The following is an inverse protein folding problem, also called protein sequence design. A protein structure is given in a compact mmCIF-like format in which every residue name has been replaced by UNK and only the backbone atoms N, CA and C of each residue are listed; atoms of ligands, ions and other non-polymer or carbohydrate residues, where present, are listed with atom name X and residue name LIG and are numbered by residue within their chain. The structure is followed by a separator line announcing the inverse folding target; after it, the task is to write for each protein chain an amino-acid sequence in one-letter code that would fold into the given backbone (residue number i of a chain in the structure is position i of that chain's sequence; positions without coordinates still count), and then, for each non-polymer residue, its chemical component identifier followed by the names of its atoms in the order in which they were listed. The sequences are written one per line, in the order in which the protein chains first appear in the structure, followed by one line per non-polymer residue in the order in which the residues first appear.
data_IF_973672304762
#
_entry.id   IF_973672304762
#
_cell.length_a   1.000
_cell.length_b   1.000
_cell.length_c   1.000
_cell.angle_alpha   90.00
_cell.angle_beta   90.00
_cell.angle_gamma   90.00
#
_symmetry.space_group_name_H-M   'P 1'
#
loop_
_entity.id
_entity.type
_entity.pdbx_description
1 polymer ?
#
# COMPACT_ATOMS: atom_id res chain seq x y z
N UNK A 1 9.59 5.29 17.03
CA UNK A 1 10.14 4.74 15.78
C UNK A 1 8.76 4.52 15.18
N UNK A 2 8.82 4.62 13.62
CA UNK A 2 7.59 3.84 12.49
C UNK A 2 7.29 2.64 12.47
N UNK A 3 6.14 2.68 12.83
CA UNK A 3 4.99 1.36 13.02
C UNK A 3 5.20 0.41 11.67
N UNK A 4 5.37 1.17 10.39
CA UNK A 4 5.51 0.30 9.31
C UNK A 4 7.40 -0.49 9.55
N UNK A 5 8.33 0.50 9.87
CA UNK A 5 9.78 0.12 10.29
C UNK A 5 9.74 -1.08 11.41
N UNK A 6 9.06 -0.93 12.27
CA UNK A 6 9.37 -1.84 13.51
C UNK A 6 8.88 -3.18 12.80
N UNK A 7 7.53 -3.20 12.43
CA UNK A 7 7.04 -4.58 11.67
C UNK A 7 7.84 -5.31 10.96
N UNK A 8 8.37 -4.36 9.72
CA UNK A 8 9.38 -4.86 8.48
C UNK A 8 10.55 -5.27 9.45
N UNK A 9 10.85 -4.98 10.24
CA UNK A 9 12.17 -5.56 11.20
C UNK A 9 11.93 -6.73 11.81
N UNK A 10 10.75 -6.84 12.55
CA UNK A 10 10.52 -8.40 13.06
C UNK A 10 10.17 -9.06 12.08
N UNK A 11 9.80 -8.78 11.21
CA UNK A 11 9.13 -9.71 9.82
C UNK A 11 10.96 -10.16 9.16
N UNK A 12 11.94 -9.42 9.33
CA UNK A 12 13.22 -9.72 8.65
C UNK A 12 13.89 -10.58 9.51
N UNK A 13 13.48 -9.90 11.24
CA UNK A 13 14.18 -11.37 12.21
C UNK A 13 13.70 -12.55 12.30
N UNK A 14 12.15 -12.87 11.99
CA UNK A 14 11.46 -14.33 11.60
C UNK A 14 11.70 -14.54 10.07
N UNK A 15 12.40 -14.23 9.54
CA UNK A 15 12.28 -14.51 8.09
C UNK A 15 11.33 -14.37 7.20
N UNK A 16 10.37 -13.64 7.81
CA UNK A 16 8.98 -13.84 6.95
C UNK A 16 8.89 -12.83 6.04
N UNK A 17 7.90 -12.99 4.94
CA UNK A 17 7.83 -11.92 4.20
C UNK A 17 6.41 -10.84 4.29
N UNK A 18 6.49 -9.75 4.30
CA UNK A 18 5.44 -8.75 4.21
C UNK A 18 4.20 -9.13 3.51
N UNK A 19 3.21 -9.21 4.21
CA UNK A 19 2.03 -9.47 3.62
C UNK A 19 1.07 -8.11 3.38
N UNK A 20 1.04 -7.09 2.38
CA UNK A 20 0.40 -5.77 2.67
C UNK A 20 -1.08 -6.37 1.40
N UNK A 21 -2.22 -5.28 1.95
CA UNK A 21 -3.54 -5.30 1.19
C UNK A 21 -3.57 -4.03 0.92
N UNK A 22 -4.50 -3.56 0.14
CA UNK A 22 -5.25 -2.24 -0.46
C UNK A 22 -6.69 -2.15 -0.26
N UNK A 23 -7.09 -1.86 0.35
CA UNK A 23 -8.44 -1.18 0.50
C UNK A 23 -8.76 0.28 0.22
N UNK A 24 -10.25 0.72 -0.39
CA UNK A 24 -10.45 1.65 -0.70
C UNK A 24 -11.37 1.91 0.94
N UNK A 25 -10.99 3.12 1.10
CA UNK A 25 -11.58 3.77 2.16
C UNK A 25 -13.06 4.41 2.29
N UNK A 26 -14.56 3.75 2.37
CA UNK A 26 -15.61 4.09 2.43
C UNK A 26 -16.16 3.82 1.57
N UNK A 27 -15.33 2.46 1.34
CA UNK A 27 -16.27 1.12 0.74
C UNK A 27 -16.37 0.44 1.10
N UNK A 28 -17.94 -0.14 1.31
CA UNK A 28 -18.85 0.29 0.78
C UNK A 28 -19.23 1.68 1.53
N UNK A 29 -19.20 1.68 2.91
CA UNK A 29 -19.05 3.03 3.97
C UNK A 29 -17.58 2.84 4.89
N UNK A 30 -17.92 4.23 5.76
CA UNK A 30 -16.25 3.71 6.68
C UNK A 30 -16.56 2.75 7.99
N UNK A 31 -17.92 2.97 8.08
CA UNK A 31 -18.10 1.94 9.13
C UNK A 31 -17.54 0.58 9.01
N UNK A 32 -17.71 0.13 7.59
CA UNK A 32 -17.35 -1.48 7.45
C UNK A 32 -15.86 -1.45 7.02
N UNK A 33 -15.27 -0.42 6.41
CA UNK A 33 -13.89 0.49 6.62
C UNK A 33 -13.23 -0.52 7.76
N UNK A 34 -13.35 0.35 8.93
CA UNK A 34 -12.87 0.14 10.12
C UNK A 34 -12.88 -1.45 10.78
N UNK A 35 -14.22 -2.08 10.45
CA UNK A 35 -14.55 -3.48 10.26
C UNK A 35 -13.10 -4.32 9.29
N UNK A 36 -13.26 -4.37 8.37
CA UNK A 36 -12.20 -4.88 7.52
C UNK A 36 -10.98 -4.81 7.73
N UNK A 37 -10.50 -3.26 8.46
CA UNK A 37 -9.15 -3.27 8.81
C UNK A 37 -8.79 -4.18 10.13
N UNK A 38 -9.63 -3.95 10.90
CA UNK A 38 -9.76 -5.28 12.46
C UNK A 38 -9.46 -6.61 12.31
N UNK A 39 -10.64 -7.09 11.14
CA UNK A 39 -10.25 -8.02 10.35
C UNK A 39 -8.82 -8.36 10.01
N UNK A 40 -8.53 -7.67 9.03
CA UNK A 40 -7.35 -7.68 8.21
C UNK A 40 -5.83 -7.63 9.78
N UNK A 41 -5.93 -7.20 10.79
CA UNK A 41 -5.30 -6.86 11.92
C UNK A 41 -5.07 -8.58 12.32
N UNK A 42 -6.46 -8.79 12.63
CA UNK A 42 -6.48 -9.97 13.29
C UNK A 42 -6.13 -11.69 12.86
N UNK A 43 -5.84 -11.57 11.06
CA UNK A 43 -6.00 -12.03 10.39
C UNK A 43 -4.18 -12.34 9.80
N UNK A 44 -3.46 -11.10 10.50
CA UNK A 44 -1.99 -11.39 10.34
C UNK A 44 -1.21 -10.99 8.94
N UNK A 45 -2.57 -9.59 8.70
CA UNK A 45 -2.32 -8.85 7.45
C UNK A 45 -1.13 -7.75 8.15
N UNK A 46 0.17 -7.67 7.59
CA UNK A 46 1.21 -6.78 8.25
C UNK A 46 0.81 -5.36 7.84
N UNK A 47 0.83 -5.12 6.96
CA UNK A 47 0.80 -3.11 6.29
C UNK A 47 -0.67 -2.91 5.83
N UNK A 48 -1.42 -1.57 5.72
CA UNK A 48 -2.37 -1.83 5.17
C UNK A 48 -2.51 -0.45 4.06
N UNK A 49 -2.54 -0.52 2.79
CA UNK A 49 -2.59 0.51 2.14
C UNK A 49 -4.16 0.76 1.92
N UNK A 50 -4.87 1.93 2.33
CA UNK A 50 -5.96 2.55 2.64
C UNK A 50 -6.15 4.15 1.89
N UNK A 51 -6.46 3.19 0.44
CA UNK A 51 -6.94 4.30 -0.32
C UNK A 51 -7.82 5.54 -0.23
N UNK A 52 -7.46 6.79 -0.20
CA UNK A 52 -8.31 8.07 -0.06
C UNK A 52 -8.82 8.01 -1.12
N UNK A 53 -9.99 8.04 -1.66
CA UNK A 53 -10.77 8.02 -2.65
C UNK A 53 -11.07 9.07 -3.66
N UNK A 54 -10.60 9.36 -4.76
CA UNK A 54 -10.29 10.66 -5.79
C UNK A 54 -11.03 10.36 -6.94
N UNK A 55 -11.86 11.47 -7.47
CA UNK A 55 -12.48 11.47 -8.90
C UNK A 55 -11.81 11.19 -9.89
N UNK A 56 -10.50 11.35 -9.98
CA UNK A 56 -9.43 11.30 -11.32
C UNK A 56 -8.69 10.08 -11.09
N UNK A 57 -9.09 9.27 -10.77
CA UNK A 57 -7.50 8.34 -10.27
C UNK A 57 -6.52 7.58 -11.72
N UNK A 58 -5.76 8.66 -11.96
CA UNK A 58 -5.10 8.38 -13.31
C UNK A 58 -4.27 7.40 -13.25
N UNK A 59 -3.34 6.41 -11.97
CA UNK A 59 -2.84 5.68 -11.85
C UNK A 59 -3.65 4.24 -11.30
N UNK A 60 -4.92 4.19 -11.22
CA UNK A 60 -5.22 2.87 -10.52
C UNK A 60 -5.92 2.22 -11.94
N UNK A 61 -6.34 1.10 -11.35
CA UNK A 61 -6.97 0.60 -12.35
C UNK A 61 -8.96 0.54 -12.31
N UNK A 62 -9.40 -0.08 -13.40
CA UNK A 62 -10.98 -0.15 -13.19
C UNK A 62 -11.59 -0.44 -11.70
N UNK A 63 -11.15 -1.71 -10.77
CA UNK A 63 -11.59 -1.95 -9.99
C UNK A 63 -11.49 -1.13 -9.03
N UNK A 64 -10.53 -0.56 -8.74
CA UNK A 64 -10.03 0.71 -7.63
C UNK A 64 -10.69 2.02 -8.29
N UNK A 65 -10.92 2.34 -9.19
CA UNK A 65 -11.62 3.27 -9.72
C UNK A 65 -13.00 3.28 -9.84
N UNK A 66 -13.81 1.87 -9.67
CA UNK A 66 -15.06 2.29 -9.21
C UNK A 66 -15.20 2.28 -7.74
N UNK A 67 -14.42 1.59 -6.96
CA UNK A 67 -14.75 1.22 -5.37
C UNK A 67 -14.47 3.20 -4.83
N UNK A 68 -13.33 3.65 -5.56
CA UNK A 68 -13.28 5.38 -5.63
C UNK A 68 -14.56 6.27 -5.73
N UNK A 69 -14.95 5.44 -6.80
CA UNK A 69 -16.50 6.46 -7.72
C UNK A 69 -17.55 5.90 -6.58
N UNK A 70 -17.87 4.89 -6.00
CA UNK A 70 -18.69 4.74 -4.58
C UNK A 70 -18.76 4.97 -3.68
N UNK A 71 -17.27 5.00 -3.37
CA UNK A 71 -17.22 5.92 -2.16
C UNK A 71 -17.67 7.53 -1.98
N UNK A 72 -17.00 7.47 -2.81
CA UNK A 72 -16.93 9.47 -3.14
C UNK A 72 -18.80 9.32 -3.25
N UNK A 73 -19.62 8.81 -4.19
CA UNK A 73 -20.74 8.91 -4.24
C UNK A 73 -21.80 8.29 -2.98
N UNK A 74 -20.97 7.77 -1.90
CA UNK A 74 -21.41 7.56 -0.62
C UNK A 74 -20.88 8.48 0.47
N UNK A 75 -20.60 9.79 0.14
CA UNK A 75 -20.24 11.25 0.87
C UNK A 75 -18.84 10.83 1.22
N UNK A 76 -17.90 10.12 0.99
CA UNK A 76 -16.66 9.82 1.78
C UNK A 76 -15.62 11.49 1.93
N UNK A 77 -15.39 11.20 2.38
CA UNK A 77 -14.29 12.93 2.72
C UNK A 77 -12.92 12.22 2.56
N UNK A 78 -11.75 13.25 2.83
CA UNK A 78 -10.77 12.97 3.12
C UNK A 78 -10.96 13.44 4.78
N UNK A 79 -11.59 14.40 5.29
CA UNK A 79 -11.74 14.36 6.69
C UNK A 79 -12.39 13.15 7.47
N UNK A 80 -13.41 12.69 7.03
CA UNK A 80 -13.97 11.35 7.38
C UNK A 80 -13.30 10.32 7.46
N UNK A 81 -11.88 10.31 6.68
CA UNK A 81 -11.09 9.12 6.34
C UNK A 81 -10.08 9.57 7.63
N UNK A 82 -9.47 10.35 7.94
CA UNK A 82 -8.77 10.59 8.81
C UNK A 82 -9.52 10.20 10.25
N UNK A 83 -10.87 10.85 10.63
CA UNK A 83 -11.52 10.21 11.67
C UNK A 83 -12.15 8.79 11.55
N UNK A 84 -12.02 8.36 10.38
CA UNK A 84 -11.98 6.87 10.97
C UNK A 84 -10.94 6.19 10.96
N UNK A 85 -9.53 6.69 10.65
CA UNK A 85 -8.16 6.27 11.36
C UNK A 85 -8.05 6.42 12.69
N UNK A 86 -8.54 7.65 13.65
CA UNK A 86 -8.51 7.89 14.55
C UNK A 86 -9.38 6.74 15.62
N UNK A 87 -10.42 6.58 14.96
CA UNK A 87 -11.32 6.26 15.87
C UNK A 87 -10.92 4.55 16.24
N UNK A 88 -10.28 4.39 14.64
CA UNK A 88 -9.55 2.63 14.64
C UNK A 88 -8.46 2.22 15.67
N UNK A 89 -8.06 3.83 15.91
CA UNK A 89 -6.56 4.15 16.87
C UNK A 89 -7.09 3.82 18.36
N UNK A 90 -8.05 4.45 18.65
CA UNK A 90 -8.73 4.93 19.70
C UNK A 90 -9.21 3.27 20.39
N UNK A 91 -9.92 2.40 19.37
CA UNK A 91 -10.46 0.82 19.24
C UNK A 91 -9.07 -0.08 19.79
N UNK A 92 -8.01 0.88 19.66
CA UNK A 92 -6.76 0.03 19.77
C UNK A 92 -6.26 -0.90 18.43
N UNK A 93 -6.27 -0.67 17.36
CA UNK A 93 -5.47 -1.16 16.24
C UNK A 93 -4.13 -0.22 15.74
N UNK A 94 -3.28 -1.77 15.74
CA UNK A 94 -1.78 -1.40 15.89
C UNK A 94 -1.61 -1.52 14.03
N UNK A 95 -1.91 -2.21 13.55
CA UNK A 95 -1.73 -2.16 12.47
C UNK A 95 -1.27 -1.17 11.14
N UNK A 96 0.17 -1.19 10.68
CA UNK A 96 0.36 0.25 10.15
C UNK A 96 -0.79 0.63 8.83
N UNK A 97 -0.91 2.24 9.11
CA UNK A 97 -1.74 2.62 8.00
C UNK A 97 -1.00 3.51 7.02
N UNK A 98 -0.86 3.06 5.65
CA UNK A 98 -0.07 3.66 4.89
C UNK A 98 -1.99 4.33 3.90
N UNK A 99 -1.42 5.88 3.62
CA UNK A 99 -2.35 6.53 3.25
C UNK A 99 -1.98 6.51 1.13
N UNK A 100 -2.98 5.58 0.46
CA UNK A 100 -2.63 6.16 -0.97
C UNK A 100 -3.48 7.04 -1.53
N UNK A 101 -3.03 8.26 -1.64
CA UNK A 101 -3.67 9.00 -2.74
C UNK A 101 -3.01 10.15 -3.61
N UNK A 102 -3.83 10.46 -4.11
CA UNK A 102 -3.67 11.81 -5.61
C UNK A 102 -3.14 13.08 -4.69
N UNK A 103 -2.20 13.59 -4.68
CA UNK A 103 -1.34 14.92 -4.60
C UNK A 103 -2.28 16.15 -4.92
N UNK A 104 -2.88 16.11 -5.56
CA UNK A 104 -4.13 17.55 -5.56
C UNK A 104 -5.27 17.38 -3.97
N UNK A 105 -5.31 15.92 -3.46
CA UNK A 105 -5.76 16.12 -2.28
C UNK A 105 -4.78 16.72 -1.00
N UNK A 106 -3.94 16.60 -1.30
CA UNK A 106 -2.63 17.01 0.03
C UNK A 106 -3.00 18.59 -0.41
N UNK A 107 -2.46 19.01 -1.98
CA UNK A 107 -2.10 20.61 -2.28
C UNK A 107 -3.78 21.00 -1.26
N UNK A 108 -5.08 20.49 -1.49
CA UNK A 108 -6.25 21.53 -1.07
C UNK A 108 -6.23 21.48 0.45
N UNK A 109 -5.45 20.48 0.74
CA UNK A 109 -5.85 20.24 2.22
C UNK A 109 -4.68 21.03 2.79
N UNK A 110 -3.71 21.64 2.12
CA UNK A 110 -2.00 22.03 2.44
C UNK A 110 -1.19 20.91 3.21
N UNK A 111 0.01 20.94 2.57
CA UNK A 111 0.64 19.63 2.98
C UNK A 111 1.08 19.51 4.31
N UNK A 112 1.68 20.97 5.42
CA UNK A 112 2.38 20.83 6.52
C UNK A 112 0.56 20.75 7.30
N UNK A 113 0.00 20.92 6.93
CA UNK A 113 -1.62 21.01 7.79
C UNK A 113 -2.01 19.23 7.43
N UNK A 114 -2.02 18.42 6.34
CA UNK A 114 -1.98 17.15 6.13
C UNK A 114 -0.96 16.47 6.75
N UNK A 115 0.17 16.76 6.56
CA UNK A 115 1.24 15.81 7.52
C UNK A 115 0.65 15.98 9.19
N UNK A 116 0.91 17.15 9.37
CA UNK A 116 0.33 17.00 10.97
C UNK A 116 -0.81 16.76 11.26
N UNK A 117 -1.71 16.10 10.39
CA UNK A 117 -3.08 15.56 10.53
C UNK A 117 -2.66 13.50 10.14
N UNK A 118 -2.09 13.45 9.51
CA UNK A 118 -1.73 12.22 9.26
C UNK A 118 -0.77 11.53 10.83
N UNK A 119 -0.21 12.42 11.27
CA UNK A 119 0.75 12.24 12.97
C UNK A 119 -0.35 12.17 13.96
N UNK A 120 -1.16 13.13 13.97
CA UNK A 120 -2.45 13.29 14.77
C UNK A 120 -2.94 12.46 14.83
N UNK A 121 -3.25 11.30 13.73
CA UNK A 121 -4.66 10.44 13.78
C UNK A 121 -3.94 9.16 13.70
N UNK A 122 -2.54 9.04 13.20
CA UNK A 122 -1.76 7.93 13.30
C UNK A 122 -1.47 6.94 11.63
N UNK A 123 -1.25 7.88 10.87
CA UNK A 123 -0.98 7.12 9.57
C UNK A 123 0.30 7.28 9.64
N UNK A 124 0.65 6.10 8.89
CA UNK A 124 2.08 5.49 8.91
C UNK A 124 2.73 5.89 7.89
N UNK A 125 2.39 5.97 7.18
CA UNK A 125 3.17 5.83 5.63
C UNK A 125 2.12 6.75 4.51
N UNK A 126 2.65 7.15 3.58
CA UNK A 126 2.28 8.24 2.68
C UNK A 126 2.56 7.48 0.98
N UNK A 127 1.56 7.15 0.06
CA UNK A 127 2.28 6.92 -1.27
C UNK A 127 1.29 7.24 -2.39
N UNK A 128 1.93 8.27 -3.07
CA UNK A 128 1.56 9.36 -3.98
C UNK A 128 2.19 8.85 -5.13
N UNK A 129 0.79 7.91 -6.40
CA UNK A 129 1.45 7.63 -7.18
C UNK A 129 1.56 8.42 -8.36
N UNK A 130 0.94 9.88 -7.98
CA UNK A 130 1.02 10.83 -9.41
C UNK A 130 1.96 12.36 -8.70
N UNK A 131 2.83 11.94 -8.23
CA UNK A 131 4.10 12.43 -7.15
C UNK A 131 5.55 11.93 -8.02
N UNK A 132 6.18 12.40 -8.56
CA UNK A 132 7.09 12.10 -9.48
C UNK A 132 8.29 12.92 -8.26
N UNK A 133 9.90 12.09 -8.23
CA UNK A 133 10.74 12.40 -7.24
C UNK A 133 11.02 13.86 -7.26
N UNK A 134 11.28 14.40 -8.28
CA UNK A 134 11.42 15.67 -8.64
C UNK A 134 10.88 16.94 -8.30
N UNK A 135 9.36 16.03 -7.85
CA UNK A 135 8.19 17.11 -7.30
C UNK A 135 8.01 16.94 -5.88
N UNK A 136 8.42 15.99 -5.14
CA UNK A 136 8.65 15.49 -3.53
C UNK A 136 8.85 16.99 -2.73
N UNK A 137 9.52 18.11 -2.81
CA UNK A 137 10.33 18.99 -1.89
C UNK A 137 9.13 19.63 -1.27
N UNK A 138 8.24 20.38 -1.95
CA UNK A 138 7.23 20.26 -0.91
C UNK A 138 6.49 19.45 0.28
N UNK A 139 6.44 18.58 -0.36
CA UNK A 139 6.22 17.32 0.88
C UNK A 139 6.95 16.77 1.67
N UNK A 140 8.32 16.47 1.21
CA UNK A 140 9.54 16.23 2.26
C UNK A 140 9.63 17.45 3.42
N UNK A 141 9.75 18.62 3.09
CA UNK A 141 9.65 19.73 3.87
C UNK A 141 8.86 19.53 5.01
N UNK A 142 7.23 19.06 4.45
CA UNK A 142 6.10 19.13 5.55
C UNK A 142 6.61 18.06 6.55
N UNK A 143 7.57 16.88 6.09
CA UNK A 143 7.88 15.81 6.62
C UNK A 143 9.28 15.99 7.53
N UNK A 144 9.82 16.67 7.13
CA UNK A 144 10.78 17.65 7.97
C UNK A 144 10.83 17.65 9.14
N UNK A 145 11.60 16.88 10.37
CA UNK A 145 11.43 17.28 11.49
C UNK A 145 10.72 15.84 12.43
N UNK A 146 9.86 15.26 11.79
CA UNK A 146 8.87 14.23 11.94
C UNK A 146 9.40 12.77 11.50
N UNK A 147 8.98 11.89 12.63
CA UNK A 147 9.20 10.04 12.35
C UNK A 147 7.92 9.02 12.25
N UNK A 148 7.14 9.94 12.09
CA UNK A 148 5.69 8.91 12.46
C UNK A 148 5.16 8.78 11.33
N UNK A 149 5.46 9.61 10.43
CA UNK A 149 4.61 9.06 8.68
C UNK A 149 5.82 9.28 7.98
N UNK A 150 6.15 8.44 7.27
CA UNK A 150 6.84 7.85 6.29
C UNK A 150 6.55 8.29 4.54
N UNK A 151 7.14 9.07 3.46
CA UNK A 151 7.19 8.97 1.90
C UNK A 151 7.67 7.85 1.30
N UNK A 152 6.85 6.45 1.25
CA UNK A 152 6.95 5.52 0.73
C UNK A 152 7.32 5.84 -1.06
N UNK A 153 8.36 5.04 -1.68
CA UNK A 153 8.96 5.48 -2.41
C UNK A 153 8.39 4.64 -3.76
N UNK A 154 8.01 5.02 -4.51
CA UNK A 154 7.41 4.25 -6.17
C UNK A 154 8.47 4.05 -7.11
N UNK A 155 8.59 2.67 -7.67
CA UNK A 155 9.23 2.77 -8.80
C UNK A 155 9.06 1.31 -9.49
N UNK A 156 9.21 1.80 -11.09
CA UNK A 156 8.64 0.80 -12.36
C UNK A 156 9.34 0.57 -13.07
N UNK A 157 8.86 -0.30 -14.06
CA UNK A 157 10.45 -0.82 -14.99
C UNK A 157 10.60 0.47 -15.77
N UNK A 158 10.06 1.59 -15.89
CA UNK A 158 10.36 2.71 -16.72
C UNK A 158 11.41 3.63 -16.07
N UNK A 159 11.38 3.30 -14.94
CA UNK A 159 12.13 3.87 -13.94
C UNK A 159 13.58 3.74 -14.07
N UNK A 160 14.10 2.67 -14.65
CA UNK A 160 15.66 2.20 -15.52
C UNK A 160 16.29 2.93 -14.34
N UNK A 161 17.02 3.85 -15.11
CA UNK A 161 18.73 4.61 -14.33
C UNK A 161 18.37 5.53 -13.06
N UNK A 162 17.50 5.53 -13.03
CA UNK A 162 16.52 6.74 -11.75
C UNK A 162 16.11 6.52 -10.51
N UNK A 163 16.31 5.26 -10.86
CA UNK A 163 15.70 4.03 -9.53
C UNK A 163 17.18 4.21 -8.33
N UNK A 164 18.35 4.16 -8.62
CA UNK A 164 19.28 4.64 -7.30
C UNK A 164 18.91 6.24 -6.44
N UNK A 165 18.67 6.86 -7.61
CA UNK A 165 18.14 8.78 -7.06
C UNK A 165 16.79 8.62 -6.44
N UNK A 166 15.80 7.65 -6.51
CA UNK A 166 14.40 7.34 -5.99
C UNK A 166 14.80 6.67 -4.79
N UNK A 167 15.69 5.93 -4.41
CA UNK A 167 16.08 5.20 -3.32
C UNK A 167 16.98 6.11 -2.24
N UNK A 168 17.56 6.86 -2.79
CA UNK A 168 18.41 7.65 -1.75
C UNK A 168 17.97 8.84 -1.19
N UNK A 169 18.13 7.92 0.29
CA UNK A 169 17.14 8.76 1.22
C UNK A 169 16.14 7.92 1.97
N UNK A 170 15.48 7.26 0.85
CA UNK A 170 14.20 6.34 1.35
C UNK A 170 13.79 5.58 2.15
N UNK A 171 12.55 5.75 2.90
CA UNK A 171 12.93 4.56 4.13
C UNK A 171 11.22 3.93 4.22
N UNK A 172 11.32 2.70 4.81
CA UNK A 172 9.99 2.26 5.19
C UNK A 172 10.23 1.17 4.02
N UNK A 173 9.72 1.20 3.06
CA UNK A 173 10.24 0.18 1.81
C UNK A 173 9.56 0.49 0.07
N UNK A 174 10.35 0.26 -0.71
CA UNK A 174 9.93 0.68 -1.85
C UNK A 174 8.83 -0.02 -2.32
N UNK A 175 7.93 0.16 -3.29
CA UNK A 175 6.78 0.07 -4.20
C UNK A 175 7.09 -0.20 -5.47
N UNK A 176 7.83 -2.08 -6.30
CA UNK A 176 7.69 -2.18 -7.28
C UNK A 176 6.40 -2.12 -7.82
N UNK A 177 5.70 -1.01 -8.88
CA UNK A 177 4.82 -1.44 -9.45
C UNK A 177 5.16 -2.13 -10.77
N UNK A 178 4.23 -2.54 -11.52
CA UNK A 178 4.81 -2.95 -12.79
C UNK A 178 2.85 -2.71 -13.80
N UNK A 179 3.61 -1.88 -14.63
CA UNK A 179 2.72 -1.30 -15.70
C UNK A 179 2.49 -1.90 -16.99
N UNK A 180 3.26 -3.22 -16.94
CA UNK A 180 2.89 -4.23 -17.81
C UNK A 180 1.66 -4.91 -18.27
N UNK A 181 1.12 -4.07 -18.67
CA UNK A 181 -0.58 -3.94 -19.62
C UNK A 181 -0.22 -5.53 -20.42
N UNK A 182 -0.50 -6.13 -20.49
CA UNK A 182 -0.73 -7.69 -20.73
C UNK A 182 -0.52 -7.63 -22.18
N UNK A 183 -0.15 -8.29 -22.65
CA UNK A 183 -0.94 -9.07 -24.00
C UNK A 183 0.55 -10.45 -24.20
N UNK A 184 -0.11 -11.83 -24.03
CA UNK A 184 0.45 -12.61 -24.81
C UNK A 184 1.67 -13.65 -24.19
N UNK A 185 2.58 -13.00 -23.57
CA UNK A 185 3.50 -14.16 -23.37
C UNK A 185 3.90 -13.93 -21.72
N UNK A 186 3.09 -14.71 -21.06
CA UNK A 186 3.51 -15.02 -19.46
C UNK A 186 5.00 -15.10 -19.51
N UNK A 187 5.45 -16.20 -20.07
CA UNK A 187 6.99 -16.28 -19.80
C UNK A 187 7.90 -15.34 -20.01
N UNK A 188 7.44 -14.83 -21.08
CA UNK A 188 8.37 -13.16 -21.25
C UNK A 188 8.33 -12.30 -20.00
N UNK A 189 6.76 -12.12 -19.81
CA UNK A 189 6.75 -11.10 -18.88
C UNK A 189 7.01 -11.87 -17.65
N UNK A 190 7.46 -12.76 -17.30
CA UNK A 190 7.78 -13.09 -15.96
C UNK A 190 9.19 -13.05 -15.71
N UNK A 191 10.32 -13.02 -16.67
CA UNK A 191 11.58 -12.99 -16.67
C UNK A 191 11.83 -11.74 -16.99
N UNK A 192 10.79 -10.39 -17.75
CA UNK A 192 10.93 -9.04 -17.82
C UNK A 192 11.01 -8.54 -16.06
N UNK A 193 9.85 -8.88 -15.34
CA UNK A 193 9.85 -8.72 -13.90
C UNK A 193 10.77 -9.28 -13.43
N UNK A 194 11.27 -10.51 -13.53
CA UNK A 194 12.44 -10.76 -12.15
C UNK A 194 13.31 -10.11 -12.44
N UNK A 195 13.90 -9.75 -13.74
CA UNK A 195 15.12 -8.55 -14.23
C UNK A 195 15.18 -7.68 -12.81
N UNK A 196 13.84 -6.92 -13.56
CA UNK A 196 13.55 -5.81 -12.90
C UNK A 196 13.91 -5.90 -11.68
N UNK A 197 12.83 -6.51 -10.73
CA UNK A 197 12.87 -6.59 -9.31
C UNK A 197 13.99 -7.00 -8.32
N UNK A 198 14.72 -7.76 -8.90
CA UNK A 198 16.24 -8.01 -8.88
C UNK A 198 17.28 -6.92 -9.00
N UNK A 199 17.20 -5.99 -9.89
CA UNK A 199 17.58 -5.05 -10.32
C UNK A 199 16.97 -3.72 -9.31
N UNK A 200 16.09 -3.94 -8.89
CA UNK A 200 15.60 -2.81 -7.41
C UNK A 200 16.12 -3.82 -6.05
N UNK A 201 16.12 -4.82 -5.93
CA UNK A 201 16.92 -5.38 -4.85
C UNK A 201 18.49 -5.28 -4.67
N UNK A 202 18.87 -5.05 -5.50
CA UNK A 202 20.45 -5.18 -5.37
C UNK A 202 21.01 -3.96 -5.46
N UNK A 203 20.14 -2.80 -5.81
CA UNK A 203 20.37 -1.13 -5.78
C UNK A 203 19.35 -0.56 -4.03
N UNK A 204 18.59 -1.60 -3.73
CA UNK A 204 17.38 -1.22 -2.53
C UNK A 204 18.23 -1.10 -1.23
N UNK A 205 18.40 -0.92 -0.19
CA UNK A 205 18.86 -0.51 1.32
C UNK A 205 17.71 -0.89 1.92
N UNK A 206 16.45 -0.83 1.60
CA UNK A 206 15.14 -1.03 2.39
C UNK A 206 14.09 -2.36 1.71
N UNK A 207 13.40 -2.68 2.44
CA UNK A 207 12.29 -4.05 1.89
C UNK A 207 11.55 -3.46 0.24
N UNK A 208 11.81 -4.86 -0.46
CA UNK A 208 11.55 -4.28 -1.18
C UNK A 208 9.72 -5.49 -1.70
N UNK A 209 8.91 -4.20 -1.65
CA UNK A 209 7.64 -4.19 -1.37
C UNK A 209 6.88 -5.02 -3.42
N UNK A 210 6.61 -6.19 -3.86
CA UNK A 210 5.49 -6.28 -5.31
C UNK A 210 4.57 -5.97 -5.28
N UNK A 211 3.72 -5.09 -6.18
CA UNK A 211 2.01 -5.27 -6.42
C UNK A 211 2.08 -5.12 -7.39
N UNK A 212 1.22 -6.33 -8.13
CA UNK A 212 1.25 -6.98 -9.42
C UNK A 212 -0.12 -8.05 -9.62
N UNK A 213 -1.19 -7.59 -9.77
CA UNK A 213 -2.15 -8.74 -10.52
C UNK A 213 -2.01 -9.78 -9.17
N UNK A 214 -1.63 -9.84 -8.05
CA UNK A 214 -0.99 -10.92 -7.05
C UNK A 214 -2.80 -11.01 -6.37
N UNK A 215 -3.20 -12.71 -6.62
CA UNK A 215 -4.59 -12.88 -6.03
C UNK A 215 -3.76 -14.30 -4.76
N UNK A 216 -3.09 -14.91 -5.23
CA UNK A 216 -2.45 -16.19 -4.43
C UNK A 216 -1.45 -15.73 -4.02
N UNK A 217 -0.76 -16.56 -3.22
CA UNK A 217 0.72 -16.26 -2.46
C UNK A 217 1.66 -17.28 -3.63
N UNK A 218 1.08 -18.35 -4.49
CA UNK A 218 2.23 -18.48 -5.67
C UNK A 218 1.71 -17.64 -6.70
N UNK A 219 1.25 -16.60 -6.61
CA UNK A 219 1.47 -15.70 -7.80
C UNK A 219 2.84 -14.80 -7.44
N UNK A 220 3.77 -15.16 -6.18
CA UNK A 220 4.99 -14.04 -5.99
C UNK A 220 6.02 -15.40 -6.09
N UNK A 221 5.50 -16.81 -6.21
CA UNK A 221 6.38 -17.74 -5.76
C UNK A 221 7.91 -17.71 -6.86
N UNK A 222 7.49 -16.93 -8.13
CA UNK A 222 8.83 -16.92 -9.20
C UNK A 222 9.75 -15.91 -8.65
N UNK A 223 9.58 -15.08 -7.76
CA UNK A 223 9.68 -13.74 -7.43
C UNK A 223 10.12 -13.52 -6.02
N UNK A 224 10.20 -14.55 -5.30
CA UNK A 224 10.35 -14.63 -3.97
C UNK A 224 11.71 -14.13 -3.47
N UNK A 225 12.64 -14.68 -4.60
CA UNK A 225 14.08 -14.41 -3.97
C UNK A 225 14.52 -12.61 -4.25
N UNK A 226 13.85 -12.08 -4.92
CA UNK A 226 13.83 -10.67 -5.07
C UNK A 226 13.08 -9.13 -4.08
N UNK A 227 12.36 -10.04 -3.76
CA UNK A 227 11.08 -9.17 -3.13
C UNK A 227 11.24 -9.68 -1.11
N UNK A 228 10.61 -8.76 -0.13
CA UNK A 228 10.50 -9.10 0.87
C UNK A 228 8.94 -8.85 1.31
N UNK A 229 8.23 -9.08 0.04
CA UNK A 229 7.08 -8.80 0.56
C UNK A 229 5.74 -8.82 -0.69
N UNK A 230 4.53 -8.91 -0.64
CA UNK A 230 3.53 -9.42 -1.59
C UNK A 230 2.20 -8.71 -1.12
N UNK A 231 1.89 -7.41 -2.36
CA UNK A 231 0.81 -6.19 -2.08
C UNK A 231 -0.18 -6.80 -2.99
N UNK A 232 -1.62 -6.87 -2.30
CA UNK A 232 -2.60 -7.39 -3.09
C UNK A 232 -3.33 -5.97 -2.74
N UNK A 233 -4.16 -5.80 -4.30
CA UNK A 233 -4.60 -4.68 -4.66
C UNK A 233 -6.26 -5.17 -4.87
N UNK A 234 -6.17 -5.06 -6.32
CA UNK A 234 -7.76 -4.96 -6.95
C UNK A 234 -8.51 -6.58 -6.78
N UNK A 235 -7.45 -7.36 -6.35
CA UNK A 235 -8.13 -8.73 -6.12
C UNK A 235 -8.80 -8.37 -4.88
N UNK A 236 -8.21 -8.24 -3.79
CA UNK A 236 -8.96 -7.84 -2.51
C UNK A 236 -10.15 -7.09 -2.22
N UNK A 237 -9.92 -5.77 -3.22
CA UNK A 237 -11.52 -4.90 -3.60
C UNK A 237 -12.35 -6.12 -3.60
N UNK A 238 -11.97 -7.16 -4.93
CA UNK A 238 -13.00 -8.00 -5.61
C UNK A 238 -13.13 -9.08 -4.71
N UNK A 239 -12.49 -9.80 -3.33
CA UNK A 239 -13.16 -10.45 -2.42
C UNK A 239 -13.76 -9.76 -1.46
N UNK A 240 -13.93 -8.59 -1.18
CA UNK A 240 -14.54 -7.85 -0.62
C UNK A 240 -16.37 -7.54 -1.34
N UNK A 241 -16.28 -7.60 -2.34
CA UNK A 241 -17.41 -7.68 -3.29
C UNK A 241 -17.76 -8.77 -3.28
N UNK A 242 -17.59 -10.24 -3.40
CA UNK A 242 -17.78 -11.52 -3.26
C UNK A 242 -18.32 -11.81 -2.45
N UNK A 243 -17.76 -11.48 -1.17
CA UNK A 243 -18.28 -11.63 0.47
C UNK A 243 -19.04 -10.83 0.51
N UNK A 244 -19.18 -10.15 -0.05
CA UNK A 244 -20.53 -8.48 0.82
C UNK A 244 -19.47 -8.09 1.81
N UNK A 245 -18.20 -8.02 1.55
CA UNK A 245 -17.83 -6.88 2.71
C UNK A 245 -17.73 -8.09 3.65
N UNK A 246 -17.67 -9.03 4.36
CA UNK A 246 -17.58 -10.43 5.08
C UNK A 246 -16.57 -10.17 6.29
N UNK A 247 -16.25 -9.44 7.41
CA UNK A 247 -15.19 -9.96 7.65
C UNK A 247 -14.48 -11.18 8.25
N UNK A 248 -15.30 -12.05 8.21
CA UNK A 248 -14.70 -13.89 8.29
C UNK A 248 -13.95 -14.10 7.07
N UNK A 249 -14.62 -13.52 5.69
CA UNK A 249 -14.04 -14.11 4.62
C UNK A 249 -12.61 -13.30 4.45
N UNK A 250 -12.73 -11.84 4.73
CA UNK A 250 -11.35 -10.95 4.74
C UNK A 250 -10.18 -11.88 5.78
N UNK A 251 -10.72 -12.74 7.15
CA UNK A 251 -9.64 -12.92 8.16
C UNK A 251 -8.99 -14.45 7.19
N UNK A 252 -10.57 -15.25 6.54
CA UNK A 252 -9.54 -16.08 6.28
C UNK A 252 -8.68 -16.01 4.80
N UNK A 253 -9.04 -15.40 3.81
CA UNK A 253 -8.48 -14.82 3.21
C UNK A 253 -7.03 -14.81 3.49
N UNK A 254 -6.79 -13.43 4.47
CA UNK A 254 -5.52 -13.39 4.29
C UNK A 254 -4.56 -14.03 5.60
N UNK A 255 -5.22 -14.87 6.35
CA UNK A 255 -4.88 -15.96 7.38
C UNK A 255 -3.77 -16.98 6.65
N UNK A 256 -4.72 -17.52 5.32
CA UNK A 256 -4.34 -18.37 3.93
C UNK A 256 -3.58 -17.99 3.00
N UNK A 257 -3.13 -16.58 3.03
CA UNK A 257 -2.42 -15.61 2.27
C UNK A 257 -1.20 -15.60 2.60
N UNK A 258 -0.99 -15.26 4.05
CA UNK A 258 -0.23 -15.17 4.97
C UNK A 258 0.69 -16.74 5.27
N UNK A 259 0.02 -17.40 5.81
CA UNK A 259 0.56 -18.50 5.78
C UNK A 259 1.30 -19.20 4.27
N UNK A 260 0.36 -19.36 3.35
CA UNK A 260 1.49 -20.08 2.51
C UNK A 260 2.30 -18.96 1.80
N UNK A 261 2.23 -17.56 1.73
CA UNK A 261 3.39 -16.68 1.72
C UNK A 261 5.13 -17.40 2.25
N UNK A 262 5.19 -17.41 3.77
CA UNK A 262 5.68 -17.71 4.18
C UNK A 262 6.03 -19.11 4.74
N UNK A 263 5.42 -20.03 4.00
CA UNK A 263 5.27 -21.64 3.48
C UNK A 263 6.55 -21.67 1.90
N UNK A 264 6.64 -20.78 1.14
CA UNK A 264 7.34 -20.45 0.01
C UNK A 264 8.90 -20.23 0.68
#
# INVERSE_FOLDING_TARGET
MNRIEDTLNQLKEKKEKAFITYVTAGYPDLAKTKEILKAQEAAGTDIVELGVPFSDPVADGPVIQDASYRSICGGTTLKKVFRTVEEARNDGLKLPIVFMLYYNTIVFYGAEAFVKECERVGVDGLIIPDLPMEEQEEIKTALDGQDTTLLLQLVSPVSGDRIPQILDGARGFVYCVSSMGVTGQEAQFHKEVKNYLKSVKEQSKIPVMMGFGIRTAKDVEPMMEYIDGAIVGSHFIRLLEESNFDPDAVKTYCNTFKKELNEL
#
